data_IF_412077806323
#
_entry.id   IF_412077806323
#
_cell.length_a   1.000
_cell.length_b   1.000
_cell.length_c   1.000
_cell.angle_alpha   90.00
_cell.angle_beta   90.00
_cell.angle_gamma   90.00
#
_symmetry.space_group_name_H-M   'P 1'
#
loop_
_entity.id
_entity.type
_entity.pdbx_description
1 polymer ?
#
# COMPACT_ATOMS: atom_id res chain seq x y z
N UNK A 1 -24.99 31.89 -16.83
CA UNK A 1 -23.80 30.55 -16.63
C UNK A 1 -24.86 29.18 -17.25
N UNK A 2 -23.89 28.33 -18.33
CA UNK A 2 -24.82 27.27 -18.80
C UNK A 2 -24.75 26.30 -18.03
N UNK A 3 -25.89 25.48 -17.46
CA UNK A 3 -26.34 24.78 -16.44
C UNK A 3 -25.73 23.34 -17.36
N UNK A 4 -24.30 22.89 -16.76
CA UNK A 4 -23.76 21.65 -17.36
C UNK A 4 -24.94 20.88 -17.49
N UNK A 5 -24.68 19.95 -18.42
CA UNK A 5 -25.18 19.05 -19.00
C UNK A 5 -25.52 17.71 -17.87
N UNK A 6 -24.19 17.44 -17.09
CA UNK A 6 -24.60 16.50 -16.19
C UNK A 6 -25.25 17.15 -15.08
N UNK A 7 -25.78 18.44 -14.89
CA UNK A 7 -26.95 18.68 -13.49
C UNK A 7 -27.92 18.47 -14.05
N UNK A 8 -28.10 18.73 -15.28
CA UNK A 8 -29.63 17.84 -15.95
C UNK A 8 -29.97 16.44 -15.53
N UNK A 9 -29.12 15.92 -15.27
CA UNK A 9 -29.21 14.27 -14.73
C UNK A 9 -29.88 13.98 -13.30
N UNK A 10 -30.70 12.83 -13.32
CA UNK A 10 -30.68 12.48 -11.88
C UNK A 10 -29.78 12.21 -11.15
N UNK A 11 -29.52 12.32 -9.98
CA UNK A 11 -28.78 12.11 -9.14
C UNK A 11 -28.35 10.14 -9.31
N UNK A 12 -29.13 9.52 -9.56
CA UNK A 12 -28.81 8.25 -9.70
C UNK A 12 -28.20 7.80 -11.24
N UNK A 13 -28.39 8.55 -12.05
CA UNK A 13 -27.88 8.40 -13.60
C UNK A 13 -26.41 9.28 -13.09
N UNK A 14 -26.39 9.93 -12.51
CA UNK A 14 -24.65 11.08 -12.36
C UNK A 14 -24.10 9.80 -11.70
N UNK A 15 -24.31 9.43 -10.29
CA UNK A 15 -23.81 8.06 -9.87
C UNK A 15 -23.08 7.12 -10.80
N UNK A 16 -24.22 6.40 -11.25
CA UNK A 16 -23.75 5.31 -12.40
C UNK A 16 -22.65 5.59 -13.45
N UNK A 17 -22.85 6.64 -13.64
CA UNK A 17 -21.77 7.64 -14.40
C UNK A 17 -20.23 7.34 -13.91
N UNK A 18 -20.47 8.09 -12.67
CA UNK A 18 -19.62 8.17 -11.98
C UNK A 18 -18.75 6.59 -11.53
N UNK A 19 -19.70 5.75 -11.20
CA UNK A 19 -19.27 4.60 -10.71
C UNK A 19 -18.47 3.98 -11.84
N UNK A 20 -19.08 3.68 -13.34
CA UNK A 20 -18.23 3.69 -14.09
C UNK A 20 -17.10 4.51 -14.66
N UNK A 21 -17.13 5.72 -14.97
CA UNK A 21 -15.59 6.04 -14.77
C UNK A 21 -14.83 6.60 -13.75
N UNK A 22 -14.38 6.04 -12.76
CA UNK A 22 -13.85 5.84 -11.41
C UNK A 22 -13.44 5.08 -10.96
N UNK A 23 -14.34 3.53 -11.21
CA UNK A 23 -13.76 2.18 -10.89
C UNK A 23 -12.66 1.09 -12.04
N UNK A 24 -11.23 1.05 -11.15
CA UNK A 24 -10.75 0.74 -11.71
C UNK A 24 -10.43 -0.92 -11.53
N UNK A 25 -10.63 -1.91 -12.58
CA UNK A 25 -10.18 -3.07 -11.84
C UNK A 25 -8.62 -3.49 -11.56
N UNK A 26 -7.31 -2.94 -11.96
CA UNK A 26 -6.65 -2.65 -11.00
C UNK A 26 -5.78 -1.78 -10.03
N UNK A 27 -5.24 -2.27 -9.18
CA UNK A 27 -4.92 -1.41 -7.96
C UNK A 27 -4.35 -0.12 -8.31
N UNK A 28 -4.59 0.98 -7.33
CA UNK A 28 -4.50 2.02 -7.53
C UNK A 28 -2.70 2.21 -6.81
N UNK A 29 -1.74 2.59 -7.57
CA UNK A 29 -0.63 2.86 -6.72
C UNK A 29 -0.05 4.04 -5.70
N UNK A 30 0.21 4.16 -4.51
CA UNK A 30 0.06 5.19 -3.81
C UNK A 30 1.90 5.35 -3.97
N UNK A 31 2.54 4.07 -3.46
CA UNK A 31 4.25 4.11 -3.90
C UNK A 31 4.40 2.78 -4.13
N UNK A 32 5.42 2.93 -4.94
CA UNK A 32 6.47 2.52 -5.31
C UNK A 32 7.71 1.45 -5.36
N UNK A 33 7.94 0.62 -4.42
CA UNK A 33 9.47 -0.38 -4.31
C UNK A 33 9.84 -0.11 -5.76
N UNK A 34 11.24 0.19 -6.03
CA UNK A 34 12.08 -0.12 -7.36
C UNK A 34 11.81 -1.73 -7.65
N UNK A 35 11.46 -2.19 -8.56
CA UNK A 35 11.37 -3.50 -9.06
C UNK A 35 12.49 -4.14 -9.89
N UNK A 36 12.89 -5.05 -9.15
CA UNK A 36 14.40 -5.92 -9.75
C UNK A 36 14.74 -5.44 -10.99
N UNK A 37 14.19 -4.89 -12.01
CA UNK A 37 14.52 -4.68 -13.09
C UNK A 37 14.96 -3.15 -13.16
N UNK A 38 15.12 -2.23 -12.21
CA UNK A 38 15.57 -1.09 -11.67
C UNK A 38 14.12 0.38 -12.26
N UNK A 39 13.22 -0.55 -12.73
CA UNK A 39 12.11 0.48 -13.02
C UNK A 39 11.22 0.99 -12.17
N UNK A 40 11.42 1.82 -11.29
CA UNK A 40 10.18 2.82 -10.98
C UNK A 40 9.16 2.88 -11.61
N UNK A 41 7.67 1.94 -10.76
CA UNK A 41 6.40 2.15 -11.25
C UNK A 41 5.73 3.88 -11.03
N UNK A 42 5.52 4.67 -11.43
CA UNK A 42 5.04 5.70 -11.29
C UNK A 42 3.52 5.73 -9.87
N UNK A 43 3.39 6.62 -9.43
CA UNK A 43 1.64 6.46 -8.61
C UNK A 43 1.15 6.77 -9.71
N UNK A 44 -0.24 5.57 -9.21
CA UNK A 44 -1.32 5.72 -9.93
C UNK A 44 -2.76 6.20 -9.29
N UNK A 45 -2.67 6.22 -7.53
CA UNK A 45 -3.34 6.64 -7.01
C UNK A 45 -3.12 8.46 -7.17
N UNK A 46 -4.30 8.55 -8.38
CA UNK A 46 -4.18 10.41 -8.47
C UNK A 46 -5.89 10.77 -8.78
N UNK A 47 -5.36 11.76 -8.26
CA UNK A 47 -7.14 12.04 -7.97
C UNK A 47 -7.95 12.18 -9.78
N UNK A 48 -8.64 11.06 -10.13
CA UNK A 48 -8.98 11.54 -11.40
C UNK A 48 -9.44 12.73 -11.96
N UNK A 49 -9.36 13.31 -13.39
CA UNK A 49 -10.08 14.55 -13.79
C UNK A 49 -11.24 15.42 -13.38
N UNK A 50 -12.40 14.17 -13.12
CA UNK A 50 -13.50 13.87 -12.63
C UNK A 50 -13.81 14.79 -11.85
N UNK A 51 -13.17 14.35 -10.22
CA UNK A 51 -13.11 15.00 -9.42
C UNK A 51 -12.68 16.62 -8.70
N UNK A 52 -11.99 16.95 -10.03
CA UNK A 52 -11.74 18.27 -10.13
C UNK A 52 -12.50 19.22 -10.88
N UNK A 53 -13.41 19.23 -11.64
CA UNK A 53 -14.23 19.71 -12.38
C UNK A 53 -15.17 20.80 -11.92
N UNK A 54 -15.83 20.32 -11.06
CA UNK A 54 -16.65 21.12 -10.19
C UNK A 54 -17.25 20.87 -9.08
N UNK A 55 -17.42 21.97 -7.65
CA UNK A 55 -17.57 21.41 -6.17
C UNK A 55 -18.79 20.03 -6.03
N UNK A 56 -20.34 20.10 -7.20
CA UNK A 56 -20.50 19.03 -7.07
C UNK A 56 -20.07 17.86 -7.44
N UNK A 57 -19.46 17.94 -9.08
CA UNK A 57 -19.02 16.95 -9.33
C UNK A 57 -17.72 15.78 -8.25
N UNK A 58 -16.92 16.98 -7.43
CA UNK A 58 -16.21 16.86 -6.34
C UNK A 58 -16.61 16.38 -5.80
N UNK A 59 -17.64 16.41 -4.88
CA UNK A 59 -18.39 16.04 -3.66
C UNK A 59 -18.89 14.42 -3.85
N UNK A 60 -19.74 14.75 -5.09
CA UNK A 60 -20.23 13.46 -5.30
C UNK A 60 -19.27 12.32 -5.80
N UNK A 61 -18.12 12.55 -6.66
CA UNK A 61 -17.86 11.73 -7.23
C UNK A 61 -16.54 11.06 -6.33
N UNK A 62 -15.77 12.25 -5.24
CA UNK A 62 -14.64 11.84 -4.33
C UNK A 62 -14.72 10.51 -3.77
N UNK A 63 -15.74 10.60 -3.14
CA UNK A 63 -16.00 9.61 -1.96
C UNK A 63 -16.23 8.22 -2.66
N UNK A 64 -16.85 7.99 -3.84
CA UNK A 64 -17.10 7.01 -4.90
C UNK A 64 -15.63 6.32 -5.11
N UNK A 65 -14.63 7.19 -5.80
CA UNK A 65 -13.17 6.78 -6.21
C UNK A 65 -12.71 6.34 -4.79
N UNK A 66 -12.42 6.75 -3.57
CA UNK A 66 -11.73 6.34 -2.93
C UNK A 66 -12.33 4.89 -2.65
N UNK A 67 -14.28 4.56 -1.89
CA UNK A 67 -14.20 3.68 -1.72
C UNK A 67 -14.68 2.32 -2.81
N UNK A 68 -14.36 2.52 -3.85
CA UNK A 68 -14.83 1.70 -4.94
C UNK A 68 -13.58 1.10 -5.23
N UNK A 69 -12.23 1.63 -5.04
CA UNK A 69 -11.12 1.27 -5.40
C UNK A 69 -10.38 1.20 -4.56
N UNK A 70 -9.23 -0.28 -4.58
CA UNK A 70 -8.20 -0.73 -3.80
C UNK A 70 -6.86 -0.25 -4.13
N UNK A 71 -6.43 0.50 -2.60
CA UNK A 71 -5.54 1.63 -2.79
C UNK A 71 -3.77 0.77 -2.73
N UNK A 72 -3.04 0.67 -2.90
CA UNK A 72 -1.40 0.09 -2.73
C UNK A 72 -0.79 0.58 -2.33
N UNK A 73 0.13 0.54 -1.11
CA UNK A 73 1.74 0.82 -1.12
C UNK A 73 2.26 -0.13 -0.97
N UNK A 74 3.55 0.03 -1.69
CA UNK A 74 4.63 -0.97 -2.09
C UNK A 74 5.93 -0.13 -1.40
N UNK A 75 6.76 -0.72 -0.44
CA UNK A 75 7.71 -0.52 0.27
C UNK A 75 8.70 -1.50 0.64
N UNK A 76 10.50 -1.36 0.23
CA UNK A 76 11.21 -2.07 0.95
C UNK A 76 11.91 -1.77 2.21
N UNK A 77 12.27 -2.92 2.63
CA UNK A 77 12.54 -3.04 4.12
C UNK A 77 13.97 -2.60 4.25
N UNK A 78 14.06 -1.82 4.99
CA UNK A 78 15.76 -0.73 5.32
C UNK A 78 16.61 -2.50 5.72
N UNK A 79 17.21 -3.51 5.30
CA UNK A 79 18.19 -4.34 6.07
C UNK A 79 19.23 -3.42 6.75
N UNK A 80 19.82 -4.02 7.82
CA UNK A 80 20.86 -3.32 8.38
C UNK A 80 22.07 -3.30 7.47
N UNK A 81 22.89 -2.04 7.40
CA UNK A 81 23.75 -2.11 6.50
C UNK A 81 23.95 -1.61 5.02
N UNK A 82 22.56 -1.62 4.83
CA UNK A 82 22.11 -1.12 3.13
C UNK A 82 22.05 0.30 3.71
N UNK A 83 23.04 0.99 2.98
CA UNK A 83 22.39 2.81 2.84
C UNK A 83 21.56 3.18 1.98
N UNK A 84 21.40 2.03 0.50
CA UNK A 84 20.41 2.33 -0.29
C UNK A 84 19.40 2.08 0.12
N UNK A 85 18.95 0.82 0.12
CA UNK A 85 17.58 0.72 0.83
C UNK A 85 16.58 1.13 2.33
N UNK A 86 17.66 1.90 2.80
CA UNK A 86 17.61 2.84 3.63
C UNK A 86 16.48 4.12 3.59
N UNK A 87 17.75 4.63 2.31
CA UNK A 87 17.26 5.77 1.93
C UNK A 87 15.94 5.55 0.85
N UNK A 88 16.00 4.70 0.03
CA UNK A 88 14.59 4.12 -0.37
C UNK A 88 13.48 3.95 0.58
N UNK A 89 13.64 3.29 1.92
CA UNK A 89 12.55 2.28 2.63
C UNK A 89 12.33 4.59 3.57
N UNK A 90 12.81 5.48 3.64
CA UNK A 90 12.45 6.86 4.19
C UNK A 90 11.95 7.49 3.02
N UNK A 91 11.98 7.63 1.58
CA UNK A 91 11.85 8.15 0.86
C UNK A 91 9.91 7.75 0.35
N UNK A 92 10.15 6.33 0.57
CA UNK A 92 8.46 5.64 0.24
C UNK A 92 7.27 6.02 1.60
N UNK A 93 7.94 6.30 2.95
CA UNK A 93 7.55 6.67 3.70
C UNK A 93 7.26 7.95 4.00
N UNK A 94 7.97 8.65 3.31
CA UNK A 94 7.70 10.30 2.85
C UNK A 94 6.18 10.49 1.96
N UNK A 95 6.62 9.54 0.95
CA UNK A 95 5.92 9.66 -0.17
C UNK A 95 3.85 9.48 0.36
N UNK A 96 3.99 8.12 1.49
CA UNK A 96 3.21 7.31 1.93
C UNK A 96 2.78 8.51 2.64
N UNK A 97 3.66 9.30 3.66
CA UNK A 97 2.58 10.61 4.93
C UNK A 97 2.29 11.33 3.94
N UNK A 98 2.77 12.38 2.86
CA UNK A 98 2.74 13.00 1.67
C UNK A 98 1.09 12.45 1.41
N UNK A 99 0.95 11.45 0.54
CA UNK A 99 -0.04 11.14 0.43
C UNK A 99 -1.14 11.35 0.99
N UNK A 100 -0.84 10.62 2.40
CA UNK A 100 -2.12 11.03 3.25
C UNK A 100 -2.08 12.01 4.25
N UNK A 101 -1.08 12.87 4.19
CA UNK A 101 -1.68 14.52 4.76
C UNK A 101 -2.22 15.16 3.53
N UNK A 102 -2.33 14.59 2.23
CA UNK A 102 -3.06 15.64 1.00
C UNK A 102 -4.50 15.16 0.75
N UNK A 103 -4.62 13.95 1.33
CA UNK A 103 -6.25 13.17 1.21
C UNK A 103 -7.05 13.56 2.82
N UNK A 104 -8.52 13.73 2.19
CA UNK A 104 -8.91 14.52 3.05
C UNK A 104 -9.50 13.42 4.20
N UNK A 105 -9.46 14.01 5.36
CA UNK A 105 -10.31 12.94 6.08
C UNK A 105 -11.39 12.04 6.02
N UNK A 106 -12.51 12.58 5.33
CA UNK A 106 -13.21 12.11 4.86
C UNK A 106 -13.43 10.87 3.37
N UNK A 107 -12.33 11.26 2.64
CA UNK A 107 -11.72 10.38 1.67
C UNK A 107 -11.15 9.13 2.21
N UNK A 108 -9.69 8.96 3.58
CA UNK A 108 -9.52 8.00 4.12
C UNK A 108 -10.34 7.56 4.67
N UNK A 109 -11.99 8.01 5.10
CA UNK A 109 -12.54 7.25 6.04
C UNK A 109 -13.84 6.18 5.00
N UNK A 110 -13.73 7.30 3.72
CA UNK A 110 -14.36 6.34 2.52
C UNK A 110 -13.66 5.25 1.99
N UNK A 111 -11.67 4.92 2.47
CA UNK A 111 -11.40 3.94 1.81
C UNK A 111 -11.88 2.78 2.27
N UNK A 112 -12.38 2.10 1.35
CA UNK A 112 -12.55 0.32 2.04
C UNK A 112 -11.60 -0.65 2.05
N UNK A 113 -10.01 -0.78 1.04
CA UNK A 113 -9.05 -2.02 1.38
C UNK A 113 -7.46 -0.79 0.99
N UNK A 114 -7.24 -0.29 2.12
CA UNK A 114 -5.84 -0.68 1.20
C UNK A 114 -4.51 -1.93 2.04
N UNK A 115 -3.95 -2.05 0.64
CA UNK A 115 -2.86 -3.13 0.97
C UNK A 115 -1.59 -2.38 1.21
N UNK A 116 -0.90 -3.04 2.02
CA UNK A 116 0.12 -2.62 2.66
C UNK A 116 1.47 -3.89 1.91
N UNK A 117 1.99 -3.51 1.00
CA UNK A 117 3.03 -5.00 0.40
C UNK A 117 4.68 -4.50 0.96
N UNK A 118 4.81 -5.05 1.38
CA UNK A 118 6.82 -5.21 2.57
C UNK A 118 7.51 -5.50 2.03
N UNK A 119 8.29 -5.35 1.05
CA UNK A 119 9.43 -6.36 0.48
C UNK A 119 10.79 -6.32 1.57
N UNK A 120 10.94 -7.37 2.07
CA UNK A 120 12.56 -7.22 2.94
C UNK A 120 13.46 -8.35 2.80
N UNK A 121 14.32 -8.28 2.80
CA UNK A 121 15.56 -9.01 3.05
C UNK A 121 15.71 -9.55 4.45
N UNK A 122 14.66 -10.72 4.85
CA UNK A 122 14.81 -10.79 6.25
C UNK A 122 15.79 -11.17 7.30
N UNK A 123 16.68 -11.92 6.88
CA UNK A 123 18.21 -12.23 7.43
C UNK A 123 18.92 -11.13 8.12
N UNK A 124 18.90 -10.18 7.48
CA UNK A 124 19.92 -8.68 7.69
C UNK A 124 19.37 -8.31 9.18
N UNK A 125 18.68 -8.71 9.69
CA UNK A 125 17.89 -7.41 10.89
C UNK A 125 16.85 -6.64 10.48
N UNK A 126 16.41 -5.90 11.53
CA UNK A 126 15.03 -4.66 11.46
C UNK A 126 15.53 -3.58 12.53
N UNK A 127 15.43 -2.52 12.72
CA UNK A 127 15.34 -1.26 13.20
C UNK A 127 13.47 -0.92 13.15
N UNK A 128 12.83 -1.17 14.77
CA UNK A 128 11.52 -1.26 14.97
C UNK A 128 11.66 0.26 14.61
N UNK A 129 12.05 1.47 15.14
CA UNK A 129 12.20 3.14 15.22
C UNK A 129 11.70 3.24 13.87
N UNK A 130 12.49 2.67 12.62
CA UNK A 130 11.53 3.54 11.01
C UNK A 130 10.52 3.30 11.14
N UNK A 131 9.89 1.50 11.76
CA UNK A 131 8.64 1.22 11.43
C UNK A 131 7.46 2.36 11.73
N UNK A 132 7.96 2.69 13.05
CA UNK A 132 6.87 3.10 14.34
C UNK A 132 5.98 4.36 13.82
N UNK A 133 6.71 5.31 13.25
CA UNK A 133 6.00 6.76 12.62
C UNK A 133 5.44 6.35 11.27
N UNK A 134 5.53 5.06 10.62
CA UNK A 134 4.91 4.71 9.41
C UNK A 134 3.84 3.62 10.15
N UNK A 135 3.63 3.13 11.23
CA UNK A 135 2.33 2.44 12.38
C UNK A 135 1.52 3.94 12.50
N UNK A 136 2.32 4.85 13.01
CA UNK A 136 1.56 5.53 13.76
C UNK A 136 0.62 6.70 12.89
N UNK A 137 0.94 6.60 11.50
CA UNK A 137 0.40 7.57 10.64
C UNK A 137 -0.94 6.68 10.11
N UNK A 138 -0.68 5.13 10.41
CA UNK A 138 -2.21 4.43 9.72
C UNK A 138 -3.06 4.82 10.99
N UNK A 139 -2.58 4.57 11.82
CA UNK A 139 -3.81 4.66 13.42
C UNK A 139 -3.96 6.09 13.05
N UNK A 140 -3.33 7.11 13.22
CA UNK A 140 -3.86 8.47 13.12
C UNK A 140 -5.13 8.67 11.57
N UNK A 141 -5.27 8.25 10.50
CA UNK A 141 -5.92 8.19 9.76
C UNK A 141 -6.86 7.32 9.52
N UNK A 142 -6.96 6.35 10.98
CA UNK A 142 -8.02 5.13 11.24
C UNK A 142 -7.96 3.84 10.26
N UNK A 143 -6.54 3.60 9.44
CA UNK A 143 -5.92 2.43 9.16
C UNK A 143 -5.76 1.65 9.88
N UNK A 144 -6.75 0.73 9.88
CA UNK A 144 -7.00 -0.56 11.19
C UNK A 144 -7.43 -2.08 10.38
N UNK A 145 -7.61 -3.15 10.78
CA UNK A 145 -8.44 -4.15 10.21
C UNK A 145 -9.83 -4.15 10.58
N UNK A 146 -11.13 -3.99 9.31
CA UNK A 146 -10.66 -5.08 8.39
C UNK A 146 -9.97 -3.89 7.28
N UNK A 147 -9.81 -2.32 7.36
CA UNK A 147 -9.49 -1.65 5.89
C UNK A 147 -7.68 -2.15 5.70
N UNK A 148 -6.93 -2.31 6.19
CA UNK A 148 -5.38 -2.33 5.97
C UNK A 148 -5.36 -3.69 6.38
N UNK A 149 -4.91 -4.27 4.99
CA UNK A 149 -4.31 -5.71 4.81
C UNK A 149 -2.64 -5.83 4.52
N UNK A 150 -1.85 -6.07 5.52
CA UNK A 150 -0.68 -5.90 5.01
C UNK A 150 -0.12 -7.40 4.53
N UNK A 151 0.59 -7.43 3.97
CA UNK A 151 1.37 -8.77 2.78
C UNK A 151 3.23 -8.50 2.81
N UNK A 152 3.48 -9.50 3.69
CA UNK A 152 4.79 -9.04 3.82
C UNK A 152 6.03 -10.57 2.55
N UNK A 153 6.64 -9.62 1.78
CA UNK A 153 7.45 -10.51 1.17
C UNK A 153 8.60 -10.83 1.57
N UNK A 154 8.45 -12.09 2.03
CA UNK A 154 10.54 -12.09 2.38
C UNK A 154 11.20 -12.68 1.12
N UNK A 155 12.09 -11.45 0.89
CA UNK A 155 12.83 -11.62 -0.12
C UNK A 155 14.35 -12.17 0.54
N UNK A 156 14.71 -13.62 -0.14
CA UNK A 156 16.36 -14.01 0.08
C UNK A 156 16.80 -14.10 -0.60
N UNK A 157 18.41 -13.56 -0.99
CA UNK A 157 19.36 -13.88 -1.80
C UNK A 157 19.85 -14.95 -1.64
N UNK A 158 19.81 -15.58 -0.82
CA UNK A 158 20.05 -16.87 -0.41
C UNK A 158 18.91 -17.99 -1.41
N UNK A 159 19.51 -17.84 -2.98
CA UNK A 159 19.36 -18.84 -3.95
C UNK A 159 20.32 -19.85 -3.64
N UNK A 160 21.50 -19.67 -2.93
CA UNK A 160 22.37 -21.32 -2.13
C UNK A 160 21.52 -21.90 -1.20
N UNK A 161 20.83 -20.93 -0.31
CA UNK A 161 19.88 -22.06 0.71
C UNK A 161 19.13 -23.25 -0.01
N UNK A 162 19.20 -23.00 -0.74
CA UNK A 162 18.02 -24.52 -1.26
C UNK A 162 19.71 -25.00 -1.85
N UNK A 163 20.56 -25.23 -1.83
CA UNK A 163 21.67 -26.17 -2.21
C UNK A 163 22.42 -26.18 -1.16
N UNK A 164 22.14 -25.72 0.30
CA UNK A 164 22.72 -26.19 1.44
C UNK A 164 21.86 -26.82 2.25
N UNK A 165 20.09 -26.65 2.56
CA UNK A 165 19.69 -27.53 3.14
C UNK A 165 18.70 -28.31 2.48
N UNK A 166 18.28 -29.49 3.22
CA UNK A 166 17.57 -30.27 2.60
C UNK A 166 16.48 -29.70 3.11
N UNK A 167 15.49 -30.16 1.65
CA UNK A 167 14.41 -30.14 1.99
C UNK A 167 13.27 -29.28 2.69
N UNK A 168 13.38 -30.49 3.95
CA UNK A 168 13.37 -30.14 5.02
C UNK A 168 13.49 -28.86 5.76
N UNK A 169 14.94 -28.85 5.74
CA UNK A 169 15.71 -27.87 6.56
C UNK A 169 15.13 -26.50 6.05
N UNK A 170 15.10 -26.29 4.61
CA UNK A 170 14.53 -25.46 3.95
C UNK A 170 12.39 -24.83 4.36
N UNK A 171 12.06 -25.93 4.30
CA UNK A 171 10.77 -25.64 5.07
C UNK A 171 10.52 -25.13 6.23
N UNK A 172 11.28 -25.92 7.20
CA UNK A 172 11.62 -24.78 8.64
C UNK A 172 12.03 -23.64 8.15
N UNK A 173 13.05 -23.19 7.72
CA UNK A 173 13.55 -22.13 7.58
C UNK A 173 12.37 -20.57 7.01
N UNK A 174 11.88 -21.87 6.19
CA UNK A 174 10.76 -20.58 5.44
C UNK A 174 9.64 -20.18 6.83
N UNK A 175 8.94 -21.09 7.47
CA UNK A 175 8.17 -21.21 8.35
C UNK A 175 8.83 -19.97 9.70
N UNK A 176 9.99 -20.51 9.91
CA UNK A 176 10.45 -19.49 11.06
C UNK A 176 10.53 -18.22 10.75
N UNK A 177 10.66 -17.37 9.15
CA UNK A 177 10.87 -16.67 9.17
C UNK A 177 9.74 -16.09 8.96
N UNK A 178 8.46 -16.71 8.17
CA UNK A 178 6.98 -16.04 8.32
C UNK A 178 6.72 -16.25 9.30
N UNK A 179 7.19 -16.49 10.54
CA UNK A 179 6.62 -16.49 11.78
C UNK A 179 7.00 -15.72 12.65
N UNK A 180 8.41 -14.89 12.47
CA UNK A 180 9.12 -14.03 12.71
C UNK A 180 8.56 -12.53 12.10
N UNK A 181 7.95 -12.75 10.93
CA UNK A 181 7.23 -11.24 10.10
C UNK A 181 6.06 -11.49 11.05
N UNK A 182 5.28 -12.16 11.59
CA UNK A 182 3.98 -12.26 11.63
C UNK A 182 4.27 -11.78 13.31
N UNK A 183 4.85 -12.00 14.14
CA UNK A 183 5.30 -11.55 15.87
C UNK A 183 6.05 -10.12 15.45
N UNK A 184 6.55 -9.41 14.45
CA UNK A 184 7.30 -7.95 14.30
C UNK A 184 6.09 -7.51 13.93
N UNK A 185 5.08 -7.93 12.79
CA UNK A 185 3.94 -7.02 12.56
C UNK A 185 2.80 -6.62 13.25
N UNK A 186 2.56 -7.94 14.47
CA UNK A 186 1.93 -7.67 15.34
C UNK A 186 2.29 -7.30 16.58
N UNK A 187 3.22 -7.22 16.56
CA UNK A 187 3.89 -6.58 17.84
C UNK A 187 3.67 -4.77 17.50
N UNK A 188 3.50 -4.83 16.36
CA UNK A 188 3.49 -2.96 16.26
C UNK A 188 1.09 -2.84 15.87
N UNK A 189 0.76 -3.89 16.48
CA UNK A 189 -0.69 -4.08 15.70
C UNK A 189 -1.08 -3.97 14.87
N UNK A 190 -0.23 -4.75 13.57
CA UNK A 190 -0.66 -4.93 11.94
C UNK A 190 -0.92 -6.30 12.30
N UNK A 191 -2.02 -6.94 11.96
CA UNK A 191 -2.00 -8.03 11.28
C UNK A 191 -1.46 -8.44 9.60
N UNK A 192 -0.90 -9.33 9.61
CA UNK A 192 -0.16 -9.49 7.92
C UNK A 192 -0.44 -11.04 8.06
N UNK A 193 -0.46 -10.79 6.09
CA UNK A 193 -0.15 -12.76 5.62
C UNK A 193 1.56 -12.03 5.20
N UNK A 194 1.39 -13.10 5.31
CA UNK A 194 3.37 -13.66 4.69
C UNK A 194 3.15 -14.23 3.94
N UNK A 195 4.03 -14.37 2.81
CA UNK A 195 4.38 -14.93 1.37
C UNK A 195 5.70 -15.00 1.46
N UNK A 196 6.18 -16.11 0.99
CA UNK A 196 8.10 -16.09 1.04
C UNK A 196 7.69 -16.49 -0.09
N UNK A 197 9.14 -15.49 -0.86
CA UNK A 197 9.52 -15.58 -2.25
C UNK A 197 11.10 -15.70 -2.49
N UNK A 198 11.43 -16.61 -3.42
CA UNK A 198 12.57 -16.44 -4.37
C UNK A 198 12.60 -15.44 -4.89
N UNK A 199 13.82 -14.56 -5.21
CA UNK A 199 14.25 -13.47 -6.55
C UNK A 199 15.18 -13.83 -6.77
#
# INVERSE_FOLDING_TARGET
MEISPMSKLSAELRNEIYRLALTTNKQLTICSSKLHDGRQKKPTATQPPLTKVCKQSRRESLQMFYNLNTFIISVSGAPRGSRDLRADFLRQTMEVALWMRCTEQASHQAISMLKLVVYMPWETGRREGDWSSFVRAFDRYGYRMPKLVATVHLKSQLALLELVLSESGFEEFKERQKQKAKDFFSGMGLEVKTTFKFI
#
